data_IF_274134442417
#
_entry.id   IF_274134442417
#
_cell.length_a   1.000
_cell.length_b   1.000
_cell.length_c   1.000
_cell.angle_alpha   90.00
_cell.angle_beta   90.00
_cell.angle_gamma   90.00
#
_symmetry.space_group_name_H-M   'P 1'
#
loop_
_entity.id
_entity.type
_entity.pdbx_description
1 polymer ?
#
# COMPACT_ATOMS: atom_id res chain seq x y z
N UNK A 1 18.37 -25.53 28.56
CA UNK A 1 17.40 -24.89 28.30
C UNK A 1 17.83 -23.04 29.41
N UNK A 2 18.63 -23.82 29.97
CA UNK A 2 19.03 -22.50 30.99
C UNK A 2 19.93 -21.29 30.50
N UNK A 3 20.88 -21.59 29.73
CA UNK A 3 21.78 -20.81 29.10
C UNK A 3 21.18 -20.13 28.05
N UNK A 4 19.94 -20.57 27.11
CA UNK A 4 19.21 -19.93 26.07
C UNK A 4 18.27 -18.69 26.94
N UNK A 5 17.55 -19.40 27.80
CA UNK A 5 16.69 -18.48 28.44
C UNK A 5 17.39 -16.86 29.01
N UNK A 6 18.81 -17.26 29.04
CA UNK A 6 19.62 -16.42 29.98
C UNK A 6 20.10 -15.29 28.46
N UNK A 7 20.30 -16.12 27.66
CA UNK A 7 20.81 -15.07 26.54
C UNK A 7 19.84 -14.46 25.90
N UNK A 8 18.40 -15.03 25.58
CA UNK A 8 17.18 -14.39 25.27
C UNK A 8 16.63 -12.91 26.21
N UNK A 9 17.10 -13.27 27.32
CA UNK A 9 16.81 -12.00 28.14
C UNK A 9 17.93 -10.63 27.99
N UNK A 10 19.04 -11.37 28.24
CA UNK A 10 20.37 -10.51 28.31
C UNK A 10 20.28 -9.50 26.93
N UNK A 11 19.86 -10.31 25.71
CA UNK A 11 19.89 -10.00 24.19
C UNK A 11 18.73 -8.55 24.45
N UNK A 12 17.53 -8.92 24.99
CA UNK A 12 16.81 -7.43 25.64
C UNK A 12 17.11 -6.53 26.47
N UNK A 13 18.09 -6.96 27.22
CA UNK A 13 18.32 -5.84 27.65
C UNK A 13 19.40 -5.23 27.21
N UNK A 14 20.28 -5.97 26.20
CA UNK A 14 21.55 -4.85 25.61
C UNK A 14 21.00 -4.53 24.22
N UNK A 15 19.35 -4.97 24.11
CA UNK A 15 18.51 -3.71 22.99
C UNK A 15 18.31 -2.46 23.68
N UNK A 16 17.24 -2.54 24.78
CA UNK A 16 17.15 -1.06 25.27
C UNK A 16 18.13 -0.10 25.97
N UNK A 17 19.60 -1.28 26.39
CA UNK A 17 20.49 -0.19 27.03
C UNK A 17 21.41 0.55 25.84
N UNK A 18 21.51 -0.11 24.63
CA UNK A 18 22.22 0.54 22.99
C UNK A 18 21.05 0.91 22.56
N UNK A 19 20.85 3.06 22.84
CA UNK A 19 20.07 4.03 21.89
C UNK A 19 19.62 3.82 20.65
N UNK A 20 21.17 3.10 19.46
CA UNK A 20 20.54 3.36 18.26
C UNK A 20 20.20 1.83 18.00
N UNK A 21 20.35 0.87 18.44
CA UNK A 21 19.58 -0.46 18.39
C UNK A 21 18.34 -0.29 18.97
N UNK A 22 18.09 0.22 20.02
CA UNK A 22 16.72 0.63 20.83
C UNK A 22 16.04 1.34 19.95
N UNK A 23 16.32 2.62 19.64
CA UNK A 23 15.36 3.55 18.73
C UNK A 23 15.33 2.86 17.24
N UNK A 24 16.20 1.89 16.71
CA UNK A 24 16.17 1.26 15.25
C UNK A 24 14.82 0.05 15.11
N UNK A 25 14.78 -0.70 16.51
CA UNK A 25 14.19 -2.25 16.40
C UNK A 25 12.53 -1.74 17.14
N UNK A 26 12.45 -0.54 18.36
CA UNK A 26 11.10 -0.33 18.65
C UNK A 26 10.94 1.05 18.44
N UNK A 27 11.35 2.14 18.16
CA UNK A 27 10.87 3.77 18.30
C UNK A 27 10.71 3.77 16.89
N UNK A 28 11.52 3.84 15.81
CA UNK A 28 11.30 3.51 14.39
C UNK A 28 10.37 3.18 14.03
N UNK A 29 9.64 1.86 14.34
CA UNK A 29 8.27 1.39 13.71
C UNK A 29 6.79 1.91 14.86
N UNK A 30 7.15 2.08 15.82
CA UNK A 30 6.17 3.46 16.42
C UNK A 30 6.26 4.77 15.88
N UNK A 31 7.12 5.38 15.49
CA UNK A 31 7.14 6.72 14.98
C UNK A 31 6.66 6.33 13.54
N UNK A 32 7.00 5.66 12.81
CA UNK A 32 6.83 5.39 11.59
C UNK A 32 5.11 4.73 11.54
N UNK A 33 4.40 4.64 12.47
CA UNK A 33 3.19 4.05 12.40
C UNK A 33 2.25 5.18 12.48
N UNK A 34 2.62 6.32 13.27
CA UNK A 34 1.65 8.00 13.66
C UNK A 34 2.34 8.30 12.05
N UNK A 35 3.92 8.24 11.99
CA UNK A 35 4.06 9.48 11.20
C UNK A 35 3.24 9.00 9.42
N UNK A 36 3.68 8.01 8.54
CA UNK A 36 3.27 7.76 7.55
C UNK A 36 1.78 7.97 7.39
N UNK A 37 0.58 7.57 8.55
CA UNK A 37 -0.65 7.85 8.42
C UNK A 37 -1.07 9.27 8.22
N UNK A 38 -0.53 9.75 9.26
CA UNK A 38 -0.51 11.65 9.27
C UNK A 38 -0.31 11.84 8.24
N UNK A 39 0.95 11.68 7.52
CA UNK A 39 1.49 12.65 6.60
C UNK A 39 0.27 12.29 5.20
N UNK A 40 -0.22 11.28 5.13
CA UNK A 40 -1.63 10.58 4.19
C UNK A 40 -3.14 11.62 4.62
N UNK A 41 -3.35 12.05 6.02
CA UNK A 41 -4.31 12.05 6.25
C UNK A 41 -5.68 13.16 5.42
N UNK A 42 -4.57 14.40 5.21
CA UNK A 42 -4.90 15.41 4.36
C UNK A 42 -5.93 15.00 3.25
N UNK A 43 -5.12 13.77 2.69
CA UNK A 43 -5.84 13.42 1.17
C UNK A 43 -7.14 12.35 1.16
N UNK A 44 -8.12 12.43 1.97
CA UNK A 44 -9.30 12.39 2.00
C UNK A 44 -9.59 13.41 0.62
N UNK A 45 -10.49 13.16 -0.36
CA UNK A 45 -10.23 13.74 -1.62
C UNK A 45 -10.97 15.21 -1.65
N UNK A 46 -10.32 16.48 -1.73
CA UNK A 46 -10.69 17.51 -1.47
C UNK A 46 -11.87 17.46 -2.82
N UNK A 47 -12.90 18.19 -3.07
CA UNK A 47 -13.77 18.09 -4.00
C UNK A 47 -12.79 18.42 -5.01
N UNK A 48 -13.42 17.58 -6.28
CA UNK A 48 -12.51 18.03 -7.30
C UNK A 48 -13.07 19.07 -8.05
N UNK A 49 -12.30 19.93 -8.30
CA UNK A 49 -12.87 21.23 -9.03
C UNK A 49 -13.27 20.77 -11.18
N UNK A 50 -14.37 20.90 -10.93
CA UNK A 50 -14.51 20.96 -12.54
C UNK A 50 -15.12 22.29 -13.34
N UNK A 51 -15.50 22.27 -14.06
CA UNK A 51 -16.31 23.40 -14.80
C UNK A 51 -16.88 22.28 -16.09
N UNK A 52 -18.13 23.31 -15.98
CA UNK A 52 -19.33 22.03 -16.97
C UNK A 52 -19.48 22.86 -18.12
N UNK A 53 -19.80 22.43 -19.06
CA UNK A 53 -20.11 23.03 -20.46
C UNK A 53 -21.29 22.41 -20.70
N UNK A 54 -22.12 23.91 -20.96
CA UNK A 54 -23.72 23.67 -21.23
C UNK A 54 -23.64 23.95 -22.59
N UNK A 55 -23.73 23.70 -23.25
CA UNK A 55 -23.87 23.48 -24.92
C UNK A 55 -25.88 23.51 -25.16
N UNK A 56 -26.35 22.85 -24.46
CA UNK A 56 -27.75 22.91 -24.99
C UNK A 56 -28.73 23.92 -24.32
N UNK A 57 -28.12 24.22 -22.62
CA UNK A 57 -29.09 25.10 -21.97
C UNK A 57 -30.47 24.70 -21.56
N UNK A 58 -30.54 23.55 -21.48
CA UNK A 58 -32.43 23.14 -21.49
C UNK A 58 -32.59 22.40 -20.08
N UNK A 59 -33.89 22.13 -19.64
CA UNK A 59 -34.14 21.62 -18.19
C UNK A 59 -33.54 20.06 -17.91
N UNK A 60 -33.14 19.43 -19.05
CA UNK A 60 -32.30 18.21 -18.47
C UNK A 60 -31.39 18.50 -18.16
N UNK A 61 -30.04 19.40 -18.68
CA UNK A 61 -29.12 19.48 -18.80
C UNK A 61 -28.86 20.46 -17.00
N UNK A 62 -29.89 21.82 -17.20
CA UNK A 62 -29.95 22.10 -15.78
C UNK A 62 -30.21 20.74 -14.62
N UNK A 63 -31.12 20.29 -14.75
CA UNK A 63 -31.26 18.70 -13.95
C UNK A 63 -29.67 18.23 -13.44
N UNK A 64 -29.34 17.47 -14.57
CA UNK A 64 -27.57 17.20 -14.45
C UNK A 64 -27.02 18.19 -13.53
N UNK A 65 -26.86 19.31 -13.99
CA UNK A 65 -25.89 20.16 -13.19
C UNK A 65 -26.50 19.90 -11.38
N UNK A 66 -27.64 20.39 -11.32
CA UNK A 66 -28.13 20.43 -10.14
C UNK A 66 -27.68 19.11 -9.29
N UNK A 67 -27.78 17.71 -9.94
CA UNK A 67 -27.59 16.70 -9.04
C UNK A 67 -25.79 16.91 -9.32
N UNK A 68 -24.62 16.83 -10.04
CA UNK A 68 -23.81 17.06 -9.93
C UNK A 68 -23.08 17.85 -8.65
N UNK A 69 -23.74 19.19 -8.22
CA UNK A 69 -23.51 20.10 -7.41
C UNK A 69 -24.03 19.97 -5.96
N UNK A 70 -24.57 18.62 -5.92
CA UNK A 70 -25.30 17.75 -4.72
C UNK A 70 -24.34 16.46 -4.06
N UNK A 71 -23.65 16.57 -5.05
CA UNK A 71 -22.28 15.63 -5.06
C UNK A 71 -20.99 16.13 -3.67
N UNK A 72 -20.46 15.48 -2.79
CA UNK A 72 -19.71 16.02 -1.76
C UNK A 72 -18.56 15.67 -2.38
N UNK A 73 -18.08 15.16 -3.86
CA UNK A 73 -16.47 15.28 -4.00
C UNK A 73 -16.78 15.57 -5.12
N UNK A 74 -16.97 17.05 -5.68
CA UNK A 74 -17.09 17.92 -6.67
C UNK A 74 -16.95 19.32 -6.22
N UNK A 75 -16.17 20.43 -6.72
CA UNK A 75 -17.05 21.64 -6.72
C UNK A 75 -16.88 21.85 -8.32
N UNK A 76 -17.62 23.18 -8.42
CA UNK A 76 -18.60 23.83 -10.13
C UNK A 76 -17.37 25.04 -9.52
N UNK A 77 -16.38 24.99 -10.10
CA UNK A 77 -15.86 26.30 -10.41
C UNK A 77 -16.46 27.57 -11.25
N UNK A 78 -17.17 26.69 -12.65
CA UNK A 78 -18.14 27.79 -13.32
C UNK A 78 -19.11 26.40 -14.43
N UNK A 79 -19.55 27.38 -14.87
CA UNK A 79 -20.38 26.75 -15.78
C UNK A 79 -20.18 27.69 -17.34
N UNK A 80 -19.71 27.30 -18.22
CA UNK A 80 -19.89 28.23 -19.48
C UNK A 80 -20.16 27.25 -20.82
N UNK A 81 -20.91 28.11 -21.81
CA UNK A 81 -21.35 27.29 -23.33
C UNK A 81 -20.21 26.83 -23.96
N UNK A 82 -19.03 27.02 -23.70
CA UNK A 82 -17.92 27.20 -24.95
C UNK A 82 -16.44 25.91 -24.29
N UNK A 83 -16.70 25.23 -24.60
CA UNK A 83 -15.44 24.05 -24.51
C UNK A 83 -14.21 24.18 -24.58
N UNK A 84 -13.92 25.58 -24.97
CA UNK A 84 -12.24 25.97 -25.44
C UNK A 84 -12.02 26.46 -24.34
N UNK A 85 -12.79 27.50 -23.57
CA UNK A 85 -12.66 28.17 -22.34
C UNK A 85 -12.07 27.44 -21.44
N UNK A 86 -13.14 26.16 -21.03
CA UNK A 86 -13.46 25.15 -20.10
C UNK A 86 -11.72 24.51 -20.15
N UNK A 87 -11.07 24.57 -21.74
CA UNK A 87 -10.28 23.77 -21.62
C UNK A 87 -9.11 24.59 -21.45
N UNK A 88 -8.66 25.71 -21.73
CA UNK A 88 -7.55 26.57 -21.23
C UNK A 88 -8.18 26.78 -19.68
N UNK A 89 -8.89 26.55 -19.18
CA UNK A 89 -9.11 27.00 -17.37
C UNK A 89 -8.09 25.24 -16.85
N UNK A 90 -8.13 24.29 -17.49
CA UNK A 90 -7.75 22.85 -17.23
C UNK A 90 -6.22 22.96 -17.51
N UNK A 91 -6.01 23.49 -18.37
CA UNK A 91 -4.49 23.79 -18.84
C UNK A 91 -4.15 24.35 -18.07
N UNK A 92 -4.43 25.72 -17.82
CA UNK A 92 -3.70 26.61 -16.61
C UNK A 92 -4.34 25.84 -15.05
N UNK A 93 -3.90 24.84 -14.81
CA UNK A 93 -4.18 24.48 -13.41
C UNK A 93 -5.25 25.25 -12.69
N UNK A 94 -6.65 25.79 -13.32
CA UNK A 94 -7.65 26.18 -12.35
C UNK A 94 -8.60 24.94 -12.35
N UNK A 95 -9.03 24.02 -12.84
CA UNK A 95 -9.58 23.14 -13.30
C UNK A 95 -9.66 21.63 -13.36
N UNK A 96 -9.62 20.33 -12.41
CA UNK A 96 -8.83 18.98 -12.90
C UNK A 96 -9.93 18.08 -13.27
N UNK A 97 -11.03 18.47 -13.93
CA UNK A 97 -12.32 18.12 -14.78
C UNK A 97 -13.07 19.44 -15.58
N UNK A 98 -13.95 18.44 -16.81
CA UNK A 98 -14.58 18.93 -17.95
C UNK A 98 -15.82 17.90 -17.82
N UNK A 99 -17.11 18.38 -17.84
CA UNK A 99 -18.14 17.70 -17.61
C UNK A 99 -19.20 18.73 -19.17
N UNK A 100 -18.88 17.82 -20.08
CA UNK A 100 -19.49 18.51 -21.59
C UNK A 100 -21.08 17.54 -21.70
N UNK A 101 -21.88 19.06 -21.55
CA UNK A 101 -23.16 18.67 -21.57
C UNK A 101 -23.92 18.89 -23.35
N UNK A 102 -23.65 18.39 -24.62
CA UNK A 102 -23.96 18.44 -25.78
C UNK A 102 -24.90 19.41 -26.12
N UNK A 103 -24.86 20.29 -26.83
CA UNK A 103 -26.44 20.97 -27.52
C UNK A 103 -27.43 20.17 -28.12
N UNK A 104 -27.25 19.19 -28.40
CA UNK A 104 -28.06 17.89 -28.63
C UNK A 104 -28.62 16.80 -28.05
N UNK A 105 -28.08 16.60 -26.37
CA UNK A 105 -28.72 15.89 -25.58
C UNK A 105 -29.83 15.55 -25.76
N UNK A 106 -31.07 16.43 -25.38
CA UNK A 106 -31.90 16.15 -25.51
C UNK A 106 -32.74 15.11 -26.66
N UNK A 107 -32.36 15.92 -27.39
CA UNK A 107 -33.35 15.40 -29.00
C UNK A 107 -32.40 13.61 -29.10
N UNK A 108 -31.19 13.25 -28.61
CA UNK A 108 -30.53 12.32 -28.69
C UNK A 108 -30.97 11.27 -28.11
N UNK A 109 -30.91 11.57 -26.68
CA UNK A 109 -31.85 11.02 -25.58
C UNK A 109 -33.10 10.17 -25.73
N UNK A 110 -34.27 11.21 -27.04
CA UNK A 110 -35.43 11.24 -27.43
C UNK A 110 -35.58 10.18 -28.67
N UNK A 111 -34.47 9.89 -29.15
CA UNK A 111 -34.17 9.05 -30.43
C UNK A 111 -33.56 7.66 -30.02
N UNK A 112 -33.12 7.97 -29.05
CA UNK A 112 -32.16 6.36 -28.68
C UNK A 112 -31.03 6.25 -29.02
N UNK A 113 -30.69 7.86 -29.65
CA UNK A 113 -29.22 7.98 -30.20
C UNK A 113 -28.35 7.91 -28.99
N UNK A 114 -26.91 7.46 -29.17
CA UNK A 114 -25.81 7.33 -27.87
C UNK A 114 -24.98 8.84 -27.93
N UNK A 115 -25.71 9.66 -28.65
CA UNK A 115 -25.29 11.25 -28.12
C UNK A 115 -24.36 11.43 -26.80
N UNK A 116 -23.43 10.72 -26.10
CA UNK A 116 -23.39 10.95 -24.87
C UNK A 116 -22.47 12.23 -24.61
N UNK A 117 -22.79 12.07 -22.76
CA UNK A 117 -22.05 13.32 -22.09
C UNK A 117 -20.77 13.43 -22.23
N UNK A 118 -19.55 13.74 -22.17
CA UNK A 118 -18.10 14.01 -21.91
C UNK A 118 -18.00 14.12 -20.82
N UNK A 119 -16.84 13.37 -20.24
CA UNK A 119 -16.20 13.48 -19.30
C UNK A 119 -14.99 13.54 -19.36
N UNK A 120 -14.02 14.70 -19.45
CA UNK A 120 -12.95 15.04 -19.20
C UNK A 120 -11.72 15.19 -17.79
N UNK A 121 -10.95 14.57 -17.87
CA UNK A 121 -10.28 14.62 -16.18
C UNK A 121 -8.90 15.03 -16.88
N UNK A 122 -8.27 15.44 -16.04
CA UNK A 122 -6.72 16.10 -15.76
C UNK A 122 -6.59 14.75 -15.10
N UNK A 123 -4.59 14.54 -16.37
CA UNK A 123 -4.33 13.64 -15.22
C UNK A 123 -3.01 13.81 -14.32
N UNK A 124 -2.96 14.79 -14.32
CA UNK A 124 -2.43 16.07 -13.34
C UNK A 124 -2.10 14.64 -11.25
N UNK A 125 -3.44 15.03 -11.07
CA UNK A 125 -4.40 13.96 -10.49
C UNK A 125 -5.02 13.02 -10.54
N UNK A 126 -4.19 11.59 -11.13
CA UNK A 126 -4.99 10.33 -11.98
C UNK A 126 -6.02 9.88 -10.76
N UNK A 127 -5.31 9.76 -9.40
CA UNK A 127 -6.00 8.97 -8.61
C UNK A 127 -7.25 9.34 -8.20
N UNK A 128 -7.51 11.03 -7.87
CA UNK A 128 -8.33 11.79 -7.49
C UNK A 128 -9.69 11.78 -8.33
N UNK A 129 -9.06 12.42 -9.86
CA UNK A 129 -9.60 12.13 -10.89
C UNK A 129 -10.69 11.40 -11.69
N UNK A 130 -9.34 9.90 -11.63
CA UNK A 130 -10.53 8.71 -12.12
C UNK A 130 -11.53 8.44 -11.30
N UNK A 131 -11.20 8.33 -9.50
CA UNK A 131 -12.22 8.01 -8.95
C UNK A 131 -13.61 8.65 -9.06
N UNK A 132 -13.46 10.22 -8.62
CA UNK A 132 -14.54 10.67 -8.81
C UNK A 132 -15.32 11.21 -10.08
N UNK A 133 -14.54 10.90 -10.96
CA UNK A 133 -15.37 11.11 -12.63
C UNK A 133 -16.23 9.81 -12.92
N UNK A 134 -15.38 8.24 -12.22
CA UNK A 134 -16.80 7.62 -12.24
C UNK A 134 -17.80 7.75 -11.01
N UNK A 135 -17.53 8.64 -10.08
CA UNK A 135 -18.60 8.43 -9.46
C UNK A 135 -19.77 9.94 -9.95
N UNK A 136 -19.24 10.50 -10.49
CA UNK A 136 -19.56 11.81 -11.53
C UNK A 136 -20.37 10.83 -12.63
N UNK A 137 -20.23 10.15 -13.04
CA UNK A 137 -20.60 9.14 -14.25
C UNK A 137 -21.51 8.74 -14.05
N UNK A 138 -21.49 7.64 -12.96
CA UNK A 138 -22.65 6.76 -12.56
C UNK A 138 -24.07 7.73 -12.17
N UNK A 139 -23.61 9.36 -10.94
CA UNK A 139 -24.56 9.95 -10.71
C UNK A 139 -25.26 10.82 -11.92
N UNK A 140 -24.48 10.78 -12.96
CA UNK A 140 -25.25 11.59 -14.65
C UNK A 140 -26.19 10.01 -15.38
N UNK A 141 -25.37 8.45 -15.06
CA UNK A 141 -26.30 7.65 -15.39
C UNK A 141 -27.48 7.56 -15.36
N UNK A 142 -27.73 8.11 -13.97
CA UNK A 142 -28.52 7.47 -13.28
C UNK A 142 -29.80 8.82 -13.15
N UNK A 143 -29.01 10.12 -13.11
CA UNK A 143 -30.31 11.26 -13.53
C UNK A 143 -30.96 11.06 -14.96
N UNK A 144 -30.27 10.37 -16.36
CA UNK A 144 -30.36 10.33 -17.01
C UNK A 144 -31.94 9.24 -17.05
N UNK A 145 -31.40 8.02 -16.88
CA UNK A 145 -32.54 7.03 -16.33
C UNK A 145 -33.91 7.58 -15.55
N UNK A 146 -33.67 8.20 -14.66
CA UNK A 146 -34.92 8.61 -14.35
C UNK A 146 -35.50 9.47 -14.97
N UNK A 147 -34.60 10.19 -15.91
CA UNK A 147 -35.40 11.19 -17.00
C UNK A 147 -36.56 10.72 -18.45
N UNK A 148 -35.09 9.54 -18.91
CA UNK A 148 -35.41 8.48 -19.65
C UNK A 148 -37.18 7.74 -19.24
N UNK A 149 -37.37 7.16 -17.96
CA UNK A 149 -38.17 6.42 -17.23
C UNK A 149 -39.74 7.12 -17.18
N UNK A 150 -39.48 8.61 -16.88
CA UNK A 150 -40.51 9.39 -16.24
C UNK A 150 -41.20 10.15 -17.46
N UNK A 151 -40.02 10.10 -18.88
CA UNK A 151 -40.72 11.15 -19.75
C UNK A 151 -40.26 10.67 -21.19
N UNK A 152 -39.90 9.71 -21.27
CA UNK A 152 -39.56 8.72 -22.41
C UNK A 152 -40.59 7.59 -23.05
N UNK A 153 -41.36 8.06 -24.56
CA UNK A 153 -42.01 7.14 -24.78
C UNK A 153 -41.14 6.81 -25.84
N UNK A 154 -40.04 5.61 -25.97
CA UNK A 154 -38.76 5.40 -26.52
C UNK A 154 -38.52 4.08 -26.61
N UNK A 155 -39.25 2.62 -27.18
CA UNK A 155 -38.30 1.35 -27.58
C UNK A 155 -37.25 1.43 -26.92
N UNK A 156 -36.88 0.53 -26.29
CA UNK A 156 -35.27 0.17 -26.01
C UNK A 156 -34.14 1.18 -25.90
N UNK A 157 -34.34 2.15 -24.97
CA UNK A 157 -33.33 2.52 -24.40
C UNK A 157 -33.03 1.28 -23.03
N UNK A 158 -31.97 0.88 -23.49
CA UNK A 158 -30.87 0.40 -22.38
C UNK A 158 -30.23 0.56 -21.81
N UNK A 159 -29.94 1.29 -20.77
CA UNK A 159 -28.42 2.04 -20.30
C UNK A 159 -27.90 0.95 -20.26
N UNK A 160 -26.75 0.91 -21.02
CA UNK A 160 -25.57 -0.07 -21.10
C UNK A 160 -25.25 0.21 -19.50
N UNK A 161 -25.12 -1.52 -19.23
CA UNK A 161 -24.82 -1.71 -18.19
C UNK A 161 -24.26 -1.09 -17.56
N UNK A 162 -25.02 0.08 -16.47
CA UNK A 162 -24.46 0.53 -15.25
C UNK A 162 -23.17 0.27 -14.74
N UNK A 163 -21.80 0.35 -14.87
CA UNK A 163 -20.66 -0.43 -14.54
C UNK A 163 -20.14 0.15 -12.76
N UNK A 164 -21.39 0.00 -12.26
CA UNK A 164 -20.70 0.20 -10.73
C UNK A 164 -19.75 -0.11 -10.34
N UNK A 165 -18.17 0.92 -10.41
CA UNK A 165 -17.08 0.27 -10.04
C UNK A 165 -17.10 0.14 -8.80
N UNK A 166 -17.35 -0.31 -7.57
CA UNK A 166 -17.21 0.11 -6.25
C UNK A 166 -15.76 -0.67 -5.84
N UNK A 167 -14.99 0.47 -5.85
CA UNK A 167 -13.26 0.11 -5.42
C UNK A 167 -13.65 -1.36 -4.49
N UNK A 168 -13.07 -3.08 -4.35
CA UNK A 168 -13.64 -3.63 -3.19
C UNK A 168 -12.71 -3.69 -1.83
N UNK A 169 -11.41 -3.37 -2.42
CA UNK A 169 -10.34 -3.38 -0.93
C UNK A 169 -9.99 -1.88 -0.55
N UNK A 170 -10.85 -0.99 -0.83
CA UNK A 170 -9.81 0.59 -1.09
C UNK A 170 -11.33 1.10 -0.84
N UNK A 171 -12.04 0.97 -0.08
CA UNK A 171 -13.72 2.05 -0.10
C UNK A 171 -13.50 3.89 0.31
N UNK A 172 -12.56 4.06 1.02
CA UNK A 172 -12.34 4.70 0.91
C UNK A 172 -11.23 5.28 0.33
N UNK A 173 -10.82 5.06 -0.65
CA UNK A 173 -9.96 5.04 -2.01
C UNK A 173 -8.74 6.31 -1.27
N UNK A 174 -8.10 6.97 -0.50
CA UNK A 174 -7.70 7.37 0.16
C UNK A 174 -6.22 6.94 -0.12
N UNK A 175 -5.04 7.51 -0.13
CA UNK A 175 -4.00 7.35 -0.65
C UNK A 175 -3.13 6.88 0.21
N UNK A 176 -3.18 7.08 1.48
CA UNK A 176 -2.73 6.23 2.86
C UNK A 176 -3.33 4.66 2.73
N UNK A 177 -4.33 4.54 2.73
CA UNK A 177 -4.89 2.91 2.25
C UNK A 177 -4.49 2.34 1.40
N UNK A 178 -4.48 2.60 0.51
CA UNK A 178 -3.23 1.55 -0.45
C UNK A 178 -1.87 2.09 -0.21
N UNK A 179 -1.03 3.36 -0.22
CA UNK A 179 0.02 2.98 -0.01
C UNK A 179 0.75 2.15 1.56
N UNK A 180 -0.15 2.60 2.94
CA UNK A 180 0.33 2.20 4.01
C UNK A 180 0.38 0.51 4.45
N UNK A 181 -0.57 0.10 3.83
CA UNK A 181 -0.81 -1.74 3.77
C UNK A 181 0.66 -2.53 2.79
N UNK A 182 1.31 -1.68 2.18
CA UNK A 182 2.47 -2.14 1.14
C UNK A 182 3.58 -1.62 2.22
N UNK A 183 4.18 -0.43 2.57
CA UNK A 183 4.71 0.41 3.13
C UNK A 183 5.63 -0.66 4.29
N UNK A 184 4.26 -0.89 4.94
CA UNK A 184 4.08 -1.37 6.75
C UNK A 184 5.36 -2.78 6.65
N UNK A 185 4.95 -3.82 5.95
CA UNK A 185 6.06 -4.59 6.18
C UNK A 185 7.34 -4.64 5.75
N UNK A 186 7.50 -3.49 4.97
CA UNK A 186 9.18 -2.98 4.52
C UNK A 186 9.53 -2.11 5.28
N UNK A 187 8.96 -1.52 6.31
CA UNK A 187 9.25 -0.73 7.30
C UNK A 187 9.67 -2.00 8.91
N UNK A 188 9.09 -2.75 9.16
CA UNK A 188 9.47 -3.86 9.64
C UNK A 188 10.89 -4.40 9.29
N UNK A 189 10.59 -5.12 7.88
CA UNK A 189 12.11 -5.51 7.13
C UNK A 189 13.10 -4.65 7.59
N UNK A 190 12.98 -3.53 6.75
CA UNK A 190 14.33 -2.72 7.22
C UNK A 190 14.69 -2.21 8.83
N UNK A 191 13.89 -2.69 9.36
CA UNK A 191 14.16 -2.38 11.04
C UNK A 191 14.53 -3.58 11.44
N UNK A 192 14.46 -4.75 11.03
CA UNK A 192 14.86 -6.14 12.03
C UNK A 192 16.28 -6.48 11.01
N UNK A 193 16.07 -5.63 9.74
CA UNK A 193 17.68 -5.89 8.71
C UNK A 193 18.72 -4.91 9.36
N UNK A 194 18.04 -3.82 9.93
CA UNK A 194 19.15 -2.79 10.60
C UNK A 194 19.77 -3.44 12.05
N UNK A 195 18.59 -3.29 12.44
CA UNK A 195 18.82 -3.40 14.47
C UNK A 195 19.44 -4.71 14.64
N UNK A 196 19.26 -5.97 13.92
CA UNK A 196 19.92 -7.20 14.20
C UNK A 196 21.20 -6.95 13.66
N UNK A 197 21.34 -6.88 12.37
CA UNK A 197 22.56 -6.19 12.27
C UNK A 197 23.59 -5.79 12.81
N UNK A 198 23.01 -4.63 13.10
CA UNK A 198 24.25 -3.85 14.49
C UNK A 198 24.46 -4.61 16.00
N UNK A 199 23.03 -5.60 16.33
CA UNK A 199 23.55 -5.95 17.14
C UNK A 199 24.35 -7.16 17.54
N UNK A 200 24.42 -7.83 16.29
CA UNK A 200 25.17 -8.74 15.72
C UNK A 200 27.01 -8.49 15.58
N UNK A 201 26.68 -7.20 15.40
CA UNK A 201 28.11 -6.45 14.94
C UNK A 201 29.06 -6.04 16.28
N UNK A 202 28.25 -5.33 16.88
CA UNK A 202 28.24 -5.12 18.46
C UNK A 202 28.95 -5.85 19.22
N UNK A 203 28.23 -7.36 18.98
CA UNK A 203 28.30 -8.84 19.94
C UNK A 203 29.84 -8.93 19.40
N UNK A 204 30.07 -8.77 18.58
CA UNK A 204 31.87 -9.06 17.35
C UNK A 204 32.73 -7.89 17.93
N UNK A 205 32.64 -6.75 18.05
CA UNK A 205 33.07 -5.39 18.55
C UNK A 205 33.30 -6.08 19.84
N UNK A 206 32.62 -6.21 20.92
CA UNK A 206 32.45 -6.97 22.07
C UNK A 206 33.43 -8.11 22.43
N UNK A 207 34.05 -8.79 21.55
CA UNK A 207 34.22 -9.86 21.61
C UNK A 207 33.84 -10.86 22.42
N UNK A 208 32.37 -10.96 22.17
CA UNK A 208 31.69 -11.91 23.04
C UNK A 208 31.72 -13.00 22.15
N UNK A 209 31.97 -14.10 22.36
CA UNK A 209 31.80 -15.38 21.92
C UNK A 209 30.70 -15.88 21.83
N UNK A 210 29.97 -15.89 20.37
CA UNK A 210 28.79 -16.02 19.41
C UNK A 210 28.35 -17.77 19.58
N UNK A 211 28.43 -18.39 20.86
CA UNK A 211 27.97 -19.83 20.53
C UNK A 211 26.39 -20.15 19.97
N UNK A 212 25.96 -21.24 19.94
CA UNK A 212 24.51 -21.52 19.40
C UNK A 212 23.38 -21.18 20.11
N UNK A 213 23.86 -20.97 21.35
CA UNK A 213 22.47 -20.53 22.21
C UNK A 213 22.66 -18.69 22.47
N UNK A 214 23.68 -18.65 22.14
CA UNK A 214 24.13 -16.84 21.84
C UNK A 214 22.92 -16.20 21.11
N UNK A 215 23.46 -16.88 19.57
CA UNK A 215 22.47 -16.79 18.09
C UNK A 215 21.08 -16.48 18.26
N UNK A 216 21.31 -17.91 18.90
CA UNK A 216 19.67 -18.29 19.08
C UNK A 216 18.60 -17.32 19.93
N UNK A 217 19.16 -16.83 20.92
CA UNK A 217 18.61 -16.48 22.23
C UNK A 217 18.54 -15.39 21.34
N UNK A 218 19.58 -14.44 20.70
CA UNK A 218 19.72 -12.87 20.30
C UNK A 218 18.42 -12.93 19.14
N UNK A 219 18.46 -13.91 18.19
CA UNK A 219 17.03 -14.37 17.15
C UNK A 219 15.62 -14.11 17.70
N UNK A 220 15.71 -15.06 18.64
CA UNK A 220 14.41 -14.89 19.90
C UNK A 220 14.03 -13.76 19.70
N UNK A 221 15.10 -12.86 20.90
CA UNK A 221 14.75 -11.59 21.14
C UNK A 221 14.12 -10.64 19.67
N UNK A 222 14.55 -10.33 19.44
CA UNK A 222 14.38 -9.70 17.81
C UNK A 222 12.78 -10.47 17.83
N UNK A 223 13.06 -11.79 16.99
CA UNK A 223 11.91 -12.24 16.59
C UNK A 223 10.19 -12.00 17.57
N UNK A 224 10.87 -11.86 18.91
CA UNK A 224 9.63 -11.59 19.93
C UNK A 224 9.02 -9.86 19.44
N UNK A 225 10.27 -9.15 19.60
CA UNK A 225 10.06 -7.46 18.95
C UNK A 225 9.54 -7.27 17.78
N UNK A 226 10.17 -8.04 16.40
CA UNK A 226 9.21 -8.21 15.69
C UNK A 226 7.90 -8.74 15.48
N UNK A 227 7.72 -9.51 15.72
CA UNK A 227 6.53 -10.29 16.11
C UNK A 227 5.57 -9.22 16.50
N UNK A 228 5.27 -8.77 17.70
CA UNK A 228 4.90 -7.43 18.34
C UNK A 228 5.05 -6.35 17.66
N UNK A 229 5.79 -6.06 16.85
CA UNK A 229 5.87 -4.56 15.87
C UNK A 229 4.52 -4.76 14.91
N UNK A 230 5.01 -6.14 14.35
CA UNK A 230 3.92 -6.61 13.37
C UNK A 230 2.78 -6.38 13.59
N UNK A 231 2.21 -6.98 14.79
CA UNK A 231 0.83 -7.55 15.51
C UNK A 231 0.24 -5.78 15.90
N UNK A 232 1.61 -4.79 16.91
CA UNK A 232 0.57 -3.70 17.04
C UNK A 232 0.64 -2.76 15.52
N UNK A 233 1.49 -2.87 14.80
CA UNK A 233 1.40 -1.72 13.10
C UNK A 233 0.04 -2.26 12.22
N UNK A 234 0.03 -3.82 12.65
CA UNK A 234 -0.88 -4.43 11.61
C UNK A 234 -2.60 -4.25 12.09
N UNK A 235 -1.95 -4.26 13.56
CA UNK A 235 -3.70 -4.46 14.66
C UNK A 235 -4.10 -3.09 15.18
N UNK A 236 -3.11 -2.12 15.91
CA UNK A 236 -3.53 -1.10 16.62
C UNK A 236 -3.32 0.20 15.94
N UNK A 237 -2.69 0.31 14.83
CA UNK A 237 -2.33 1.24 13.90
C UNK A 237 -3.21 0.99 12.78
N UNK A 238 -3.79 0.36 12.22
CA UNK A 238 -4.70 0.18 11.59
C UNK A 238 -5.93 -0.07 11.83
N UNK A 239 -6.35 -0.54 12.85
CA UNK A 239 -7.58 0.19 14.00
C UNK A 239 -7.77 1.68 13.96
N UNK A 240 -6.57 2.33 14.82
CA UNK A 240 -6.65 3.80 14.97
C UNK A 240 -7.04 4.74 13.86
N UNK A 241 -6.30 4.48 12.68
CA UNK A 241 -6.80 5.13 11.32
C UNK A 241 -7.74 4.38 10.22
N UNK A 242 -8.18 3.75 11.03
CA UNK A 242 -9.58 2.89 10.41
C UNK A 242 -8.90 2.68 8.93
N UNK A 243 -7.71 2.47 9.15
CA UNK A 243 -7.69 1.78 6.92
C UNK A 243 -8.43 0.03 7.30
N UNK A 244 -8.74 -0.09 5.49
CA UNK A 244 -9.62 -1.07 5.56
C UNK A 244 -9.21 -2.47 5.80
N UNK A 245 -10.19 -3.30 6.81
CA UNK A 245 -9.51 -4.49 7.23
C UNK A 245 -10.17 -6.00 6.76
N UNK A 246 -9.77 -6.76 5.65
CA UNK A 246 -10.08 -7.46 5.17
C UNK A 246 -10.71 -8.75 5.96
N UNK A 247 -10.16 -8.77 7.41
CA UNK A 247 -10.72 -9.48 8.39
C UNK A 247 -9.94 -11.37 8.66
N UNK A 248 -8.96 -11.19 7.89
CA UNK A 248 -8.21 -12.57 7.90
C UNK A 248 -7.27 -12.37 8.97
N UNK A 249 -7.30 -12.71 10.33
CA UNK A 249 -6.65 -12.61 11.53
C UNK A 249 -5.85 -13.87 11.73
N UNK A 250 -6.49 -14.98 11.11
CA UNK A 250 -5.95 -16.30 11.35
C UNK A 250 -4.79 -16.66 10.84
N UNK A 251 -4.69 -16.04 9.27
CA UNK A 251 -3.73 -15.79 7.86
C UNK A 251 -2.64 -15.24 8.60
N UNK A 252 -3.26 -13.84 9.45
CA UNK A 252 -2.02 -13.03 9.79
C UNK A 252 -0.88 -13.63 10.83
N UNK A 253 -1.99 -14.03 11.82
CA UNK A 253 -1.61 -14.57 12.93
C UNK A 253 -0.38 -15.87 12.64
N UNK A 254 -0.20 -16.77 11.37
CA UNK A 254 0.82 -17.82 10.92
C UNK A 254 1.48 -16.80 10.04
N UNK A 255 1.24 -15.65 9.29
CA UNK A 255 2.27 -15.16 8.27
C UNK A 255 3.26 -14.98 9.20
N UNK A 256 2.67 -14.09 10.02
CA UNK A 256 4.05 -12.55 11.00
C UNK A 256 4.98 -13.65 11.24
N UNK A 257 4.69 -14.98 11.88
CA UNK A 257 6.13 -15.13 12.66
C UNK A 257 6.97 -16.09 11.33
N UNK A 258 6.55 -16.05 10.11
CA UNK A 258 7.02 -16.72 9.26
C UNK A 258 7.63 -15.79 8.70
N UNK A 259 7.11 -14.65 8.46
CA UNK A 259 7.55 -13.77 7.97
C UNK A 259 8.94 -13.03 8.71
N UNK A 260 8.74 -12.84 10.15
CA UNK A 260 9.86 -12.06 10.53
C UNK A 260 10.82 -13.44 11.05
N UNK A 261 10.72 -14.57 10.83
CA UNK A 261 11.69 -15.74 10.98
C UNK A 261 12.65 -15.81 9.80
N UNK A 262 11.86 -15.37 8.57
CA UNK A 262 12.45 -15.23 6.59
C UNK A 262 14.02 -13.95 7.29
N UNK A 263 13.19 -13.03 7.90
CA UNK A 263 13.71 -11.64 7.78
C UNK A 263 15.35 -11.99 8.67
N UNK A 264 14.84 -12.44 10.10
CA UNK A 264 16.37 -12.92 10.65
C UNK A 264 17.46 -13.82 9.92
N UNK A 265 16.61 -15.00 9.44
CA UNK A 265 17.57 -15.29 8.62
C UNK A 265 18.46 -14.93 7.38
N UNK A 266 17.85 -14.36 6.56
CA UNK A 266 18.28 -13.23 5.84
C UNK A 266 19.57 -11.85 6.35
N UNK A 267 18.99 -11.45 7.25
CA UNK A 267 19.55 -10.28 8.39
C UNK A 267 20.78 -11.13 8.88
N UNK A 268 20.89 -12.44 9.29
CA UNK A 268 21.98 -12.64 10.13
C UNK A 268 22.94 -13.56 8.72
N UNK A 269 22.34 -13.69 8.03
CA UNK A 269 23.86 -14.29 6.78
C UNK A 269 24.23 -12.80 6.09
N UNK A 270 23.10 -11.92 6.12
CA UNK A 270 24.23 -10.78 5.98
C UNK A 270 24.76 -9.79 6.66
N UNK A 271 24.33 -9.76 7.90
CA UNK A 271 25.00 -9.20 8.78
C UNK A 271 26.74 -10.01 8.70
N UNK A 272 26.65 -11.39 9.00
CA UNK A 272 27.95 -12.36 8.74
C UNK A 272 29.00 -11.58 7.31
N UNK A 273 28.59 -11.22 6.51
CA UNK A 273 29.56 -10.49 6.01
C UNK A 273 29.90 -8.99 6.03
N UNK A 274 29.30 -8.40 7.10
CA UNK A 274 29.42 -7.38 7.42
C UNK A 274 30.80 -7.21 8.51
N UNK A 275 31.60 -6.08 8.35
CA UNK A 275 32.58 -5.83 9.49
C UNK A 275 32.20 -4.41 10.18
N UNK A 276 31.57 -3.67 9.91
CA UNK A 276 30.57 -2.36 10.53
C UNK A 276 29.37 -1.67 10.43
N UNK A 277 28.75 -1.88 11.56
CA UNK A 277 27.34 -1.48 11.88
C UNK A 277 26.39 -0.44 10.52
N UNK A 278 27.50 0.66 10.56
CA UNK A 278 27.34 1.56 9.08
C UNK A 278 26.85 1.09 7.65
N UNK A 279 27.62 0.24 7.34
CA UNK A 279 27.57 -0.44 6.22
C UNK A 279 26.06 -1.13 6.00
N UNK A 280 25.53 -1.22 6.90
CA UNK A 280 23.92 -2.26 6.94
C UNK A 280 23.26 -0.98 6.64
N UNK A 281 23.33 0.05 7.47
CA UNK A 281 22.44 1.53 6.85
C UNK A 281 22.35 1.83 5.65
N UNK A 282 23.67 1.85 4.72
CA UNK A 282 23.91 2.26 3.23
C UNK A 282 23.30 1.42 2.52
N UNK A 283 23.42 -0.22 2.37
CA UNK A 283 22.57 -1.19 1.95
C UNK A 283 20.87 -1.01 2.07
N UNK A 284 20.24 -0.49 3.22
CA UNK A 284 19.18 -0.45 3.41
C UNK A 284 18.70 1.08 2.42
N UNK A 285 19.17 2.29 2.58
CA UNK A 285 18.88 3.78 1.66
C UNK A 285 18.79 3.18 0.23
N UNK A 286 20.17 2.17 -0.30
CA UNK A 286 20.02 2.00 -1.47
C UNK A 286 19.06 0.45 -2.15
N UNK A 287 18.94 -0.05 -0.62
CA UNK A 287 17.81 -1.06 -1.31
C UNK A 287 15.91 -0.90 -0.97
N UNK A 288 16.12 -0.26 -0.20
CA UNK A 288 14.14 0.49 0.32
C UNK A 288 13.39 0.68 -0.93
N UNK A 289 13.81 1.23 -1.65
CA UNK A 289 13.43 2.28 -2.80
C UNK A 289 12.50 1.61 -3.67
N UNK A 290 13.98 0.16 -4.47
CA UNK A 290 13.94 -0.54 -5.40
C UNK A 290 12.77 -1.60 -5.06
N UNK A 291 13.10 -2.31 -3.94
CA UNK A 291 11.98 -3.40 -3.27
C UNK A 291 10.68 -2.92 -3.06
N UNK A 292 10.47 -1.18 -2.65
CA UNK A 292 8.85 -0.95 -2.86
C UNK A 292 8.11 -1.48 -4.30
N UNK A 293 8.97 -0.65 -5.06
CA UNK A 293 8.49 -1.00 -6.69
C UNK A 293 8.22 -2.26 -7.03
N UNK A 294 9.44 -2.98 -6.54
CA UNK A 294 9.93 -4.44 -7.08
C UNK A 294 8.46 -5.38 -6.48
N UNK A 295 8.01 -5.06 -5.06
CA UNK A 295 6.90 -5.64 -4.61
C UNK A 295 5.36 -5.79 -5.38
N UNK A 296 5.60 -5.05 -5.89
CA UNK A 296 3.69 -4.88 -7.18
C UNK A 296 3.12 -3.98 -6.80
N UNK A 297 3.54 -2.97 -5.24
CA UNK A 297 2.38 -2.33 -4.82
C UNK A 297 2.36 -1.10 -5.50
N UNK A 298 3.17 -0.07 -5.90
CA UNK A 298 3.14 1.28 -6.37
C UNK A 298 2.51 0.64 -8.16
N UNK A 299 3.13 -0.17 -8.50
CA UNK A 299 3.02 -0.55 -10.19
C UNK A 299 2.83 -1.87 -10.20
N UNK A 300 1.61 -2.50 -11.17
CA UNK A 300 1.74 -4.21 -10.75
C UNK A 300 2.37 -4.48 -11.77
N UNK A 301 2.92 -5.71 -11.16
CA UNK A 301 3.64 -6.82 -11.78
C UNK A 301 3.39 -6.87 -13.43
N UNK A 302 1.82 -7.21 -13.67
CA UNK A 302 1.95 -7.49 -15.12
C UNK A 302 2.20 -6.35 -16.40
N UNK A 303 2.33 -4.92 -15.84
CA UNK A 303 2.81 -3.69 -16.38
C UNK A 303 4.43 -3.52 -16.58
N UNK A 304 4.95 -4.79 -15.87
CA UNK A 304 6.70 -5.04 -15.66
C UNK A 304 7.00 -5.61 -16.73
N UNK A 305 8.73 -5.13 -17.09
CA UNK A 305 9.01 -6.19 -18.30
C UNK A 305 9.48 -7.76 -17.66
N UNK A 306 9.57 -8.60 -18.13
CA UNK A 306 9.03 -10.22 -17.58
C UNK A 306 10.54 -10.17 -16.47
N UNK A 307 11.68 -9.41 -17.12
CA UNK A 307 12.76 -9.73 -16.02
C UNK A 307 12.78 -9.09 -15.21
N UNK A 308 11.93 -8.35 -14.63
CA UNK A 308 11.55 -7.49 -13.78
C UNK A 308 10.95 -8.35 -12.42
N UNK A 309 9.71 -8.95 -13.23
CA UNK A 309 8.86 -9.93 -12.75
C UNK A 309 9.99 -10.96 -11.70
N UNK A 310 10.11 -11.83 -12.96
CA UNK A 310 10.67 -12.76 -12.42
C UNK A 310 11.62 -12.04 -11.21
N UNK A 311 12.66 -11.36 -11.31
CA UNK A 311 13.38 -10.74 -10.04
C UNK A 311 12.30 -10.33 -9.30
N UNK A 312 11.13 -9.94 -9.21
CA UNK A 312 10.29 -9.06 -8.08
C UNK A 312 10.03 -10.27 -7.47
N UNK A 313 9.56 -11.69 -7.92
CA UNK A 313 8.77 -12.60 -7.40
C UNK A 313 9.75 -13.81 -6.35
N UNK A 314 11.38 -13.71 -7.25
CA UNK A 314 12.48 -14.18 -6.12
C UNK A 314 12.24 -13.73 -5.10
N UNK A 315 12.29 -12.37 -4.73
CA UNK A 315 12.79 -11.50 -3.85
C UNK A 315 11.51 -11.77 -2.58
N UNK A 316 11.83 -12.29 -1.45
CA UNK A 316 11.55 -12.51 -0.55
C UNK A 316 10.19 -11.11 0.07
N UNK A 317 10.73 -9.77 0.20
CA UNK A 317 10.67 -8.99 0.53
C UNK A 317 8.76 -8.31 -0.26
N UNK A 318 9.03 -9.21 -1.69
CA UNK A 318 7.81 -8.91 -2.67
C UNK A 318 6.68 -9.72 -2.38
N UNK A 319 6.84 -11.23 -1.93
CA UNK A 319 6.18 -12.08 -1.72
C UNK A 319 5.34 -11.65 0.11
N UNK A 320 6.43 -11.34 0.93
CA UNK A 320 5.84 -10.78 1.97
C UNK A 320 4.85 -9.21 1.97
N UNK A 321 5.35 -8.57 1.24
CA UNK A 321 4.55 -7.05 0.65
C UNK A 321 2.71 -8.27 -0.22
N UNK A 322 3.08 -8.59 -0.92
CA UNK A 322 1.48 -9.32 -1.73
C UNK A 322 0.76 -9.86 -0.17
N UNK A 323 1.47 -10.88 0.29
CA UNK A 323 0.92 -11.70 1.51
C UNK A 323 0.06 -11.46 2.26
N UNK A 324 0.79 -9.99 2.91
CA UNK A 324 0.05 -8.64 3.70
C UNK A 324 -1.08 -7.67 3.26
N UNK A 325 -0.96 -7.45 1.73
CA UNK A 325 -1.96 -6.81 1.15
C UNK A 325 -2.98 -7.77 0.97
N UNK A 326 -2.98 -9.38 1.04
CA UNK A 326 -3.83 -10.09 0.63
C UNK A 326 -4.74 -10.82 2.07
N UNK A 327 -3.74 -10.58 3.07
CA UNK A 327 -4.08 -10.81 4.24
C UNK A 327 -5.31 -9.77 5.15
N UNK A 328 -4.47 -8.48 4.73
CA UNK A 328 -5.13 -7.28 5.62
C UNK A 328 -6.02 -6.39 4.58
N UNK A 329 -5.81 -6.31 3.28
CA UNK A 329 -7.04 -5.87 2.80
C UNK A 329 -8.20 -6.62 1.91
N UNK A 330 -7.24 -7.71 1.34
CA UNK A 330 -8.75 -8.51 0.91
C UNK A 330 -8.99 -9.45 1.40
N UNK A 331 -8.54 -10.02 2.86
CA UNK A 331 -9.03 -10.74 3.57
C UNK A 331 -9.32 -12.53 2.93
N UNK A 332 -7.93 -12.47 2.10
CA UNK A 332 -7.97 -14.28 1.13
C UNK A 332 -7.91 -15.05 1.83
N UNK A 333 -8.39 -16.45 2.01
CA UNK A 333 -8.23 -17.75 2.67
C UNK A 333 -6.90 -18.13 3.02
N UNK A 334 -6.52 -18.27 4.62
CA UNK A 334 -5.04 -18.99 3.92
C UNK A 334 -4.60 -20.04 3.41
N UNK A 335 -5.26 -20.34 2.89
CA UNK A 335 -4.73 -21.78 2.36
C UNK A 335 -4.10 -21.05 0.53
N UNK A 336 -4.70 -20.03 0.67
CA UNK A 336 -4.02 -19.51 -0.80
C UNK A 336 -2.99 -18.81 -0.58
N UNK A 337 -2.26 -18.29 0.33
CA UNK A 337 -0.79 -17.73 0.99
C UNK A 337 -0.03 -18.79 1.15
N UNK A 338 -0.35 -20.40 1.08
CA UNK A 338 0.20 -21.50 1.84
C UNK A 338 1.34 -21.32 1.17
N UNK A 339 1.54 -21.93 -0.29
CA UNK A 339 2.72 -21.93 -1.00
C UNK A 339 3.71 -20.48 -0.93
N UNK A 340 3.33 -19.01 -0.86
CA UNK A 340 4.38 -17.84 -0.12
C UNK A 340 4.82 -18.25 0.78
N UNK A 341 4.12 -18.36 2.20
CA UNK A 341 4.70 -19.09 3.55
C UNK A 341 5.76 -20.54 3.32
N UNK A 342 5.38 -21.53 2.91
CA UNK A 342 6.24 -22.28 2.66
C UNK A 342 7.53 -21.30 1.93
N UNK A 343 7.53 -21.08 0.97
CA UNK A 343 8.58 -20.21 0.11
C UNK A 343 9.49 -19.44 1.03
N UNK A 344 8.80 -18.58 1.80
CA UNK A 344 9.26 -17.75 2.83
C UNK A 344 10.11 -18.60 3.97
N UNK A 345 9.46 -19.64 4.25
CA UNK A 345 9.89 -20.20 5.31
C UNK A 345 11.29 -21.20 5.01
N UNK A 346 11.11 -21.80 3.71
CA UNK A 346 11.94 -22.15 2.93
C UNK A 346 13.51 -21.19 3.13
N UNK A 347 13.40 -20.45 2.35
CA UNK A 347 14.24 -19.32 2.25
C UNK A 347 15.02 -18.88 3.53
N UNK A 348 14.27 -18.45 4.51
CA UNK A 348 14.30 -18.36 5.78
C UNK A 348 15.04 -19.05 6.60
N UNK A 349 15.24 -20.69 6.75
CA UNK A 349 15.87 -21.89 6.61
C UNK A 349 17.03 -21.62 6.02
N UNK A 350 17.38 -21.73 4.53
CA UNK A 350 18.38 -21.92 4.23
C UNK A 350 19.49 -20.79 4.20
N UNK A 351 18.66 -19.48 4.13
CA UNK A 351 20.14 -18.37 4.87
C UNK A 351 20.56 -18.53 6.54
N UNK A 352 19.26 -19.11 7.50
CA UNK A 352 19.48 -19.13 8.74
C UNK A 352 20.47 -20.17 8.98
N UNK A 353 20.73 -21.44 8.36
CA UNK A 353 21.71 -22.44 8.02
C UNK A 353 22.94 -22.11 7.31
N UNK A 354 22.91 -21.42 6.47
CA UNK A 354 24.04 -20.30 5.82
C UNK A 354 24.75 -19.64 6.82
N UNK A 355 23.97 -18.94 7.52
CA UNK A 355 24.61 -17.80 8.66
C UNK A 355 24.76 -18.78 9.78
N UNK A 356 24.85 -19.75 10.44
CA UNK A 356 25.12 -20.79 11.53
C UNK A 356 26.53 -20.82 11.11
N UNK A 357 26.46 -21.64 10.10
CA UNK A 357 27.73 -22.14 9.65
C UNK A 357 28.67 -21.35 9.54
N UNK A 358 28.87 -19.89 8.89
CA UNK A 358 29.31 -18.88 8.65
C UNK A 358 29.67 -17.93 10.31
N UNK A 359 29.35 -17.77 11.19
CA UNK A 359 28.65 -17.46 12.21
C UNK A 359 29.81 -18.28 13.11
N UNK A 360 29.45 -19.53 13.19
CA UNK A 360 29.74 -20.47 14.61
C UNK A 360 30.84 -21.20 13.62
N UNK A 361 30.84 -22.00 13.03
CA UNK A 361 32.11 -22.85 12.43
C UNK A 361 33.18 -22.09 11.91
N UNK A 362 33.37 -20.95 11.88
CA UNK A 362 34.64 -20.14 11.26
C UNK A 362 35.16 -19.35 12.41
N UNK A 363 34.84 -19.83 13.67
CA UNK A 363 35.41 -18.67 14.77
C UNK A 363 36.97 -19.02 14.88
N UNK A 364 37.66 -19.35 13.78
CA UNK A 364 39.35 -18.91 13.69
C UNK A 364 39.86 -17.92 12.97
N UNK A 365 38.85 -17.35 11.91
CA UNK A 365 39.41 -16.44 11.63
C UNK A 365 38.26 -15.72 10.54
N UNK A 366 38.28 -14.61 11.32
CA UNK A 366 37.47 -12.90 10.83
C UNK A 366 37.90 -11.78 11.29
#
# INVERSE_FOLDING_TARGET
MKSLWFYYLQSFKDIVSHGTIFTTLILSVLFYSFFYPTAYQAQQAEALPIIIVDEEQSSLSTRIIGQVAQSPNVEIEAITGNFAEAKQWVESQKADGILLLPDNLSQSLRHGETGGIGLYLSTANFLVTKQIGLGLATSVEQTLADYTERFGQVSDFSPALSVHQIPLFNPLSGYGSYVFPAVAPLIIHQTILLGLSMLILVYRERKVELNANALIGMCLAVFTIGCLGCFYLFGFSFWLFDYPRGGNLFGMLLAVPVFIYTIIGMTCLFASFLDLPERAGHVIVFTSIPLFFLSGAAWPHAAMPTWMQVVGEILPSTQIVQTFIQLNQMGVPTTLILPKLLYLGMIGSLCFFLAYRRLISNCGTF
#
